data_IF_638444481472
#
_entry.id   IF_638444481472
#
_cell.length_a   1.000
_cell.length_b   1.000
_cell.length_c   1.000
_cell.angle_alpha   90.00
_cell.angle_beta   90.00
_cell.angle_gamma   90.00
#
_symmetry.space_group_name_H-M   'P 1'
#
loop_
_entity.id
_entity.type
_entity.pdbx_description
1 polymer ?
#
# COMPACT_ATOMS: atom_id res chain seq x y z
N UNK A 1 13.27 24.12 10.12
CA UNK A 1 12.69 24.41 9.20
C UNK A 1 13.16 25.79 8.24
N UNK A 2 14.35 26.19 8.91
CA UNK A 2 15.63 26.77 8.20
C UNK A 2 16.38 25.61 7.65
N UNK A 3 17.20 24.65 7.95
CA UNK A 3 17.40 23.58 7.28
C UNK A 3 17.07 23.38 6.02
N UNK A 4 15.72 22.82 5.74
CA UNK A 4 15.37 22.58 4.41
C UNK A 4 15.23 23.96 3.20
N UNK A 5 15.95 25.40 3.87
CA UNK A 5 15.50 26.08 2.99
C UNK A 5 17.68 25.71 2.56
N UNK A 6 17.82 25.75 3.80
CA UNK A 6 19.87 25.65 2.95
C UNK A 6 19.93 24.51 2.15
N UNK A 7 19.31 23.55 2.34
CA UNK A 7 19.51 22.09 1.91
C UNK A 7 19.00 22.66 0.14
N UNK A 8 18.15 22.99 -0.27
CA UNK A 8 17.49 23.41 -1.54
C UNK A 8 18.28 24.72 -2.05
N UNK A 9 18.85 25.48 -1.38
CA UNK A 9 19.56 26.85 -1.84
C UNK A 9 21.38 26.52 -2.41
N UNK A 10 22.13 27.78 -3.19
CA UNK A 10 22.87 27.14 -3.08
C UNK A 10 24.10 27.43 -1.45
N UNK A 11 25.09 26.50 -1.46
CA UNK A 11 25.46 25.83 -2.38
C UNK A 11 25.71 24.40 -2.67
N UNK A 12 24.53 23.51 -2.00
CA UNK A 12 24.07 22.48 -2.36
C UNK A 12 22.29 22.34 -3.37
N UNK A 13 21.99 22.99 -3.60
CA UNK A 13 20.42 23.08 -4.59
C UNK A 13 19.94 21.68 -4.36
N UNK A 14 19.92 21.00 -3.46
CA UNK A 14 19.27 19.68 -3.71
C UNK A 14 17.60 19.37 -4.19
N UNK A 15 17.16 18.61 -5.09
CA UNK A 15 15.83 18.35 -5.20
C UNK A 15 15.16 17.55 -3.43
N UNK A 16 14.78 18.43 -2.98
CA UNK A 16 13.94 17.94 -1.47
C UNK A 16 12.84 17.66 -1.88
N UNK A 17 12.18 16.30 -1.29
CA UNK A 17 11.10 15.76 -0.83
C UNK A 17 11.06 15.20 0.09
N UNK A 18 9.83 15.95 0.68
CA UNK A 18 9.10 15.05 2.43
C UNK A 18 8.35 13.81 2.14
N UNK A 19 8.20 13.44 2.69
CA UNK A 19 7.29 12.05 2.86
C UNK A 19 6.75 11.76 4.41
N UNK A 20 5.55 12.17 4.75
CA UNK A 20 5.19 12.13 6.32
C UNK A 20 3.29 12.03 6.31
N UNK A 21 3.11 12.25 7.54
CA UNK A 21 1.45 12.54 7.63
C UNK A 21 0.76 13.56 7.53
N UNK A 22 -0.39 14.03 7.21
CA UNK A 22 -0.95 14.79 7.13
C UNK A 22 -0.31 16.43 8.42
N UNK A 23 0.18 16.16 9.40
CA UNK A 23 0.81 17.06 10.06
C UNK A 23 1.62 18.07 9.92
N UNK A 24 2.22 16.83 9.17
CA UNK A 24 4.04 17.48 8.73
C UNK A 24 3.80 18.23 7.31
N UNK A 25 2.46 18.22 6.54
CA UNK A 25 2.32 19.19 5.23
C UNK A 25 1.35 20.11 6.27
N UNK A 26 0.85 19.95 7.46
CA UNK A 26 0.37 21.57 7.71
C UNK A 26 1.31 22.18 7.99
N UNK A 27 2.14 21.00 8.53
CA UNK A 27 3.44 22.06 9.97
C UNK A 27 4.51 23.09 8.53
N UNK A 28 4.47 22.35 7.03
CA UNK A 28 5.51 23.16 6.01
C UNK A 28 4.64 23.97 5.73
N UNK A 29 3.31 24.19 5.73
CA UNK A 29 2.27 25.56 5.64
C UNK A 29 2.16 26.27 6.40
N UNK A 30 2.58 26.03 7.69
CA UNK A 30 2.43 26.98 8.26
C UNK A 30 3.42 27.86 8.56
N UNK A 31 4.34 28.02 7.84
CA UNK A 31 5.76 28.86 6.79
C UNK A 31 5.24 29.26 5.49
N UNK A 32 4.79 30.24 5.43
CA UNK A 32 3.93 30.98 3.86
C UNK A 32 5.87 30.81 2.90
N UNK A 33 7.23 30.95 3.76
CA UNK A 33 7.93 30.78 2.74
C UNK A 33 8.33 29.75 1.92
N UNK A 34 7.79 28.49 3.17
CA UNK A 34 7.87 26.80 2.59
C UNK A 34 6.73 26.74 2.01
N UNK A 35 5.67 27.07 2.28
CA UNK A 35 4.30 26.52 1.55
C UNK A 35 4.42 26.94 -0.13
N UNK A 36 4.83 27.96 -0.28
CA UNK A 36 5.10 28.40 -1.55
C UNK A 36 6.22 27.97 -2.88
N UNK A 37 7.01 26.71 -1.66
CA UNK A 37 8.31 25.69 -2.34
C UNK A 37 7.96 24.70 -2.69
N UNK A 38 6.98 24.03 -1.87
CA UNK A 38 6.73 22.45 -1.75
C UNK A 38 5.03 22.73 -2.31
N UNK A 39 5.31 21.87 -3.02
CA UNK A 39 3.41 20.75 -3.57
C UNK A 39 3.54 19.94 -2.66
N UNK A 40 2.45 19.81 -2.77
CA UNK A 40 1.94 18.93 -1.48
C UNK A 40 0.98 17.88 -2.12
N UNK A 41 1.31 16.87 -2.38
CA UNK A 41 0.44 15.68 -2.72
C UNK A 41 -0.13 14.84 -1.97
N UNK A 42 -1.39 14.35 -1.88
CA UNK A 42 -1.76 13.65 -1.10
C UNK A 42 -2.13 12.39 -1.66
N UNK A 43 -2.00 11.06 -0.67
CA UNK A 43 -2.11 9.79 -1.25
C UNK A 43 -3.34 9.09 -0.71
N UNK A 44 -4.18 9.59 -1.48
CA UNK A 44 -5.58 8.93 -1.24
C UNK A 44 -5.79 7.91 -0.99
N UNK A 45 -6.93 7.09 0.10
CA UNK A 45 -6.82 5.90 -0.05
C UNK A 45 -7.74 5.19 -1.61
N UNK A 46 -7.08 3.77 -1.83
CA UNK A 46 -7.85 3.60 -3.05
C UNK A 46 -9.27 2.97 -2.75
N UNK A 47 -9.83 3.68 -3.90
CA UNK A 47 -11.27 3.21 -4.37
C UNK A 47 -11.79 2.43 -5.72
N UNK A 48 -12.87 1.67 -5.53
CA UNK A 48 -13.00 1.17 -6.41
C UNK A 48 -12.95 1.72 -8.24
N UNK A 49 -11.73 1.47 -9.12
CA UNK A 49 -11.81 1.78 -9.87
C UNK A 49 -10.61 0.94 -10.98
N UNK A 50 -10.26 1.66 -12.17
CA UNK A 50 -9.03 1.18 -13.00
C UNK A 50 -7.74 1.17 -12.57
N UNK A 51 -7.84 2.39 -11.62
CA UNK A 51 -6.24 2.65 -11.24
C UNK A 51 -5.91 1.33 -10.10
N UNK A 52 -6.74 1.10 -9.24
CA UNK A 52 -6.75 0.00 -8.46
C UNK A 52 -6.73 -1.36 -8.87
N UNK A 53 -7.80 -1.48 -9.73
CA UNK A 53 -7.36 -2.92 -10.51
C UNK A 53 -6.12 -2.96 -11.19
N UNK A 54 -5.61 -1.94 -11.77
CA UNK A 54 -4.15 -2.10 -12.57
C UNK A 54 -3.55 -2.46 -10.93
N UNK A 55 -3.20 -1.61 -10.42
CA UNK A 55 -2.01 -1.91 -9.14
C UNK A 55 -2.44 -3.52 -8.69
N UNK A 56 -3.83 -4.14 -8.44
CA UNK A 56 -3.80 -5.16 -7.96
C UNK A 56 -3.56 -6.45 -9.35
N UNK A 57 -3.46 -6.16 -10.26
CA UNK A 57 -3.21 -6.94 -11.16
C UNK A 57 -1.31 -6.71 -11.57
N UNK A 58 -0.71 -5.79 -11.25
CA UNK A 58 0.46 -5.80 -11.02
C UNK A 58 0.95 -6.82 -10.02
N UNK A 59 0.38 -6.70 -8.88
CA UNK A 59 0.31 -7.72 -7.57
C UNK A 59 0.45 -9.23 -8.46
N UNK A 60 -0.83 -9.27 -9.24
CA UNK A 60 -0.98 -10.63 -9.45
C UNK A 60 -0.23 -11.56 -10.43
N UNK A 61 0.63 -10.62 -11.00
CA UNK A 61 2.08 -10.89 -12.10
C UNK A 61 3.21 -10.91 -11.37
N UNK A 62 3.20 -10.85 -9.41
CA UNK A 62 4.71 -10.73 -8.94
C UNK A 62 4.43 -11.94 -7.82
N UNK A 63 3.46 -12.12 -7.44
CA UNK A 63 3.08 -13.02 -6.19
C UNK A 63 3.74 -14.55 -7.06
N UNK A 64 4.39 -14.88 -5.98
CA UNK A 64 4.71 -16.58 -6.33
C UNK A 64 4.09 -17.86 -6.39
N UNK A 65 2.89 -17.30 -7.12
CA UNK A 65 1.57 -18.24 -7.08
C UNK A 65 2.19 -19.45 -8.19
N UNK A 66 1.33 -20.27 -8.58
CA UNK A 66 1.43 -21.32 -9.77
C UNK A 66 0.29 -20.82 -10.43
N UNK A 67 -1.22 -20.19 -10.13
CA UNK A 67 -2.47 -20.27 -10.59
C UNK A 67 -2.62 -18.87 -10.40
N UNK A 68 -3.54 -17.90 -11.52
CA UNK A 68 -3.67 -17.01 -12.01
C UNK A 68 -4.80 -16.69 -10.72
N UNK A 69 -4.61 -15.85 -9.66
CA UNK A 69 -5.28 -15.22 -8.82
C UNK A 69 -6.50 -14.29 -9.29
N UNK A 70 -6.78 -13.79 -10.50
CA UNK A 70 -7.63 -12.78 -10.86
C UNK A 70 -8.36 -11.69 -9.88
N UNK A 71 -6.97 -11.45 -9.01
CA UNK A 71 -6.69 -9.84 -8.30
C UNK A 71 -7.71 -8.89 -8.66
N UNK A 72 -7.68 -8.46 -9.83
CA UNK A 72 -8.35 -7.22 -10.82
C UNK A 72 -9.84 -7.63 -10.86
N UNK A 73 -10.47 -9.07 -10.74
CA UNK A 73 -11.91 -9.02 -10.71
C UNK A 73 -12.60 -8.26 -9.85
N UNK A 74 -14.10 -7.79 -10.07
CA UNK A 74 -14.48 -7.12 -9.20
C UNK A 74 -14.88 -7.70 -8.01
N UNK A 75 -14.90 -8.66 -7.96
CA UNK A 75 -15.58 -9.42 -7.23
C UNK A 75 -14.54 -10.11 -6.02
N UNK A 76 -13.26 -10.05 -5.84
CA UNK A 76 -11.68 -10.27 -5.06
C UNK A 76 -11.57 -8.70 -4.87
N UNK A 77 -11.61 -7.71 -6.13
CA UNK A 77 -10.54 -6.41 -5.36
C UNK A 77 -11.91 -5.49 -5.25
N UNK A 78 -13.32 -5.81 -4.69
CA UNK A 78 -14.17 -5.15 -4.02
C UNK A 78 -14.01 -5.52 -2.59
N UNK A 79 -13.36 -6.60 -2.54
CA UNK A 79 -13.50 -7.58 -1.10
C UNK A 79 -12.47 -7.26 -0.37
N UNK A 80 -11.19 -6.80 -1.15
CA UNK A 80 -9.77 -6.33 -0.84
C UNK A 80 -10.45 -4.94 0.12
N UNK A 81 -10.37 -4.19 -1.12
CA UNK A 81 -11.25 -3.24 -0.44
C UNK A 81 -12.34 -2.67 0.83
N UNK A 82 -13.04 -3.72 0.85
CA UNK A 82 -14.36 -3.43 2.22
C UNK A 82 -12.97 -3.98 3.19
N UNK A 83 -12.68 -4.84 3.03
CA UNK A 83 -11.50 -5.26 4.92
C UNK A 83 -10.10 -4.05 4.82
N UNK A 84 -10.00 -3.51 4.02
CA UNK A 84 -8.70 -2.81 3.82
C UNK A 84 -9.13 -1.47 4.07
N UNK A 85 -10.42 -0.90 4.01
CA UNK A 85 -10.69 0.45 3.58
C UNK A 85 -10.26 1.31 2.48
N UNK A 86 -9.10 0.34 1.77
CA UNK A 86 -8.49 1.25 0.81
C UNK A 86 -7.10 1.89 1.36
N UNK A 87 -6.95 1.45 2.05
CA UNK A 87 -5.46 1.35 2.75
C UNK A 87 -4.04 0.87 1.93
N UNK A 88 -3.39 1.19 1.39
CA UNK A 88 -2.35 1.05 0.73
C UNK A 88 -1.37 -0.30 1.25
N UNK A 89 -0.69 0.40 2.42
CA UNK A 89 -0.74 -0.59 3.54
C UNK A 89 -1.21 -2.26 4.00
N UNK A 90 -2.74 -1.80 3.80
CA UNK A 90 -3.58 -3.06 4.29
C UNK A 90 -3.66 -3.68 3.23
N UNK A 91 -4.06 -3.18 1.86
CA UNK A 91 -3.86 -4.16 0.89
C UNK A 91 -2.99 -4.86 0.68
N UNK A 92 -1.87 -4.28 0.48
CA UNK A 92 -0.59 -5.25 0.45
C UNK A 92 -0.65 -6.28 1.13
N UNK A 93 -0.93 -5.95 2.30
CA UNK A 93 -0.99 -7.08 3.92
C UNK A 93 -1.79 -8.06 3.17
N UNK A 94 -2.94 -7.72 3.10
CA UNK A 94 -4.23 -8.58 2.66
C UNK A 94 -4.14 -9.74 1.30
N UNK A 95 -3.00 -8.92 0.56
CA UNK A 95 -2.68 -9.94 -0.57
C UNK A 95 -1.66 -10.77 -0.07
N UNK A 96 -0.34 -10.14 0.75
CA UNK A 96 0.40 -10.98 1.18
C UNK A 96 0.08 -12.69 1.96
N UNK A 97 -0.75 -12.33 2.91
CA UNK A 97 -1.31 -12.91 4.21
C UNK A 97 -2.07 -13.96 3.32
N UNK A 98 -3.04 -13.43 2.26
CA UNK A 98 -3.72 -14.53 1.38
C UNK A 98 -2.64 -15.35 0.73
N UNK A 99 -1.58 -14.76 0.17
CA UNK A 99 -0.69 -15.23 -0.60
C UNK A 99 -0.11 -16.65 -0.28
N UNK A 100 -0.01 -16.21 1.33
CA UNK A 100 0.98 -17.19 2.41
C UNK A 100 -0.14 -18.56 2.50
N UNK A 101 -2.03 -18.26 2.73
CA UNK A 101 -2.83 -19.13 3.11
C UNK A 101 -2.70 -20.20 1.66
N UNK A 102 -2.87 -19.34 0.48
CA UNK A 102 -2.61 -20.27 -0.85
C UNK A 102 -1.54 -21.08 -0.64
N UNK A 103 -0.51 -20.89 -0.57
CA UNK A 103 1.01 -21.77 -0.55
C UNK A 103 0.62 -22.87 0.30
N UNK A 104 0.68 -22.13 1.68
CA UNK A 104 0.65 -23.14 2.88
C UNK A 104 -1.14 -24.61 2.28
N UNK A 105 -1.85 -24.14 1.85
CA UNK A 105 -3.31 -25.05 1.60
C UNK A 105 -2.84 -26.05 0.50
N UNK A 106 -1.98 -25.43 -0.60
CA UNK A 106 -1.55 -26.28 -1.99
C UNK A 106 -2.69 -25.68 -2.99
N UNK A 107 -3.08 -24.81 -2.94
CA UNK A 107 -4.31 -24.29 -3.88
C UNK A 107 -3.74 -23.44 -4.38
N UNK A 108 -2.29 -22.94 -4.51
CA UNK A 108 -1.82 -22.02 -5.35
C UNK A 108 -2.26 -20.60 -6.28
N UNK A 109 -3.46 -20.83 -5.47
CA UNK A 109 -4.36 -19.14 -6.22
C UNK A 109 -5.14 -18.31 -4.94
N UNK A 110 -5.03 -17.60 -4.69
CA UNK A 110 -6.19 -16.43 -3.62
C UNK A 110 -7.08 -16.41 -4.73
N UNK A 111 -8.17 -16.70 -2.96
CA UNK A 111 -9.52 -17.18 -2.92
C UNK A 111 -10.07 -15.81 -2.24
N UNK A 112 -11.59 -15.49 -1.86
CA UNK A 112 -11.80 -15.15 -0.83
C UNK A 112 -11.63 -15.37 0.12
N UNK A 113 -11.37 -16.89 0.24
CA UNK A 113 -11.24 -17.64 1.73
C UNK A 113 -10.43 -17.41 2.18
N UNK A 114 -9.19 -17.44 1.61
CA UNK A 114 -7.75 -17.26 2.11
C UNK A 114 -7.52 -15.80 2.25
N UNK A 115 -8.32 -15.02 1.76
CA UNK A 115 -8.07 -13.19 1.97
C UNK A 115 -8.59 -13.00 3.20
N UNK A 116 -9.91 -13.86 3.83
CA UNK A 116 -10.25 -13.79 5.32
C UNK A 116 -9.39 -14.66 6.13
N UNK A 117 -9.37 -15.42 5.68
CA UNK A 117 -7.58 -16.37 6.63
C UNK A 117 -6.71 -15.91 7.20
N UNK A 118 -6.50 -15.30 5.64
CA UNK A 118 -5.15 -14.71 6.10
C UNK A 118 -5.60 -13.04 6.84
N UNK A 119 -6.37 -12.39 7.13
CA UNK A 119 -6.89 -11.24 7.48
C UNK A 119 -7.25 -11.50 9.18
N UNK A 120 -7.48 -12.68 9.03
CA UNK A 120 -7.71 -13.61 10.38
C UNK A 120 -6.19 -13.59 10.92
N UNK A 121 -6.00 -14.35 10.50
CA UNK A 121 -4.70 -14.78 10.68
C UNK A 121 -3.45 -14.51 10.07
N UNK A 122 -3.00 -12.70 10.67
CA UNK A 122 -2.30 -11.55 10.48
C UNK A 122 -0.61 -12.33 10.30
N UNK A 123 -0.20 -13.36 11.02
CA UNK A 123 1.06 -13.63 11.18
C UNK A 123 0.91 -15.04 10.76
N UNK A 124 1.74 -15.74 9.69
CA UNK A 124 2.06 -17.48 9.58
C UNK A 124 2.84 -17.52 10.70
N UNK A 125 3.85 -17.30 11.45
CA UNK A 125 4.78 -16.99 12.60
C UNK A 125 4.12 -18.01 13.50
N UNK A 126 3.29 -18.19 14.26
CA UNK A 126 2.77 -19.02 15.02
C UNK A 126 1.88 -20.40 15.14
N UNK A 127 2.18 -21.40 13.91
CA UNK A 127 1.23 -22.47 13.03
C UNK A 127 2.15 -23.67 13.43
N UNK A 128 3.15 -23.64 13.47
CA UNK A 128 4.71 -24.88 13.34
C UNK A 128 5.41 -24.74 15.12
N UNK A 129 4.95 -24.65 15.87
CA UNK A 129 5.92 -25.12 17.02
C UNK A 129 4.93 -26.53 17.47
N UNK A 130 6.02 -27.75 16.91
CA UNK A 130 5.75 -28.86 17.32
C UNK A 130 7.19 -29.56 17.45
#
# INVERSE_FOLDING_TARGET
>A
MEFLKMLAAPPYSLAVMAVGTEEAGQALGFDMQLARRYEVVRLERWTFGNEFRSFLNSWNANIPLALDSKLDTPKISKHILKITKGQMDLVVKAIRWAAIQAIVTGEERITIEMIDRGWENRWYYQANED
#
